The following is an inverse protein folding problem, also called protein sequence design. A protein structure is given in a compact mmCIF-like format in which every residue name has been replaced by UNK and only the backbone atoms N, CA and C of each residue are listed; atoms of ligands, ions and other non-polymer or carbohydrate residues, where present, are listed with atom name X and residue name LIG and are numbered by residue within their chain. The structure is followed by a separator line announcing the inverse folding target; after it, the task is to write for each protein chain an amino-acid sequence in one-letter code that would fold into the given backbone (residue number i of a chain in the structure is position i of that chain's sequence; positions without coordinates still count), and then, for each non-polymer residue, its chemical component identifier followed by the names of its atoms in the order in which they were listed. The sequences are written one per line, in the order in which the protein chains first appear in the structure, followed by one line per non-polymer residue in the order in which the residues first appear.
data_IF_517628746560
#
_entry.id   IF_517628746560
#
_cell.length_a   1.000
_cell.length_b   1.000
_cell.length_c   1.000
_cell.angle_alpha   90.00
_cell.angle_beta   90.00
_cell.angle_gamma   90.00
#
_symmetry.space_group_name_H-M   'P 1'
#
loop_
_entity.id
_entity.type
_entity.pdbx_description
1 polymer ?
#
# COMPACT_ATOMS: atom_id res chain seq x y z
N UNK A 1 19.26 6.88 -0.52
CA UNK A 1 18.85 7.91 -1.13
C UNK A 1 19.52 9.05 -0.86
N UNK A 2 19.71 9.73 -2.26
CA UNK A 2 19.69 11.08 -1.52
C UNK A 2 19.28 11.97 -2.44
N UNK A 3 18.28 12.68 -1.82
CA UNK A 3 17.74 14.03 -1.92
C UNK A 3 17.88 15.62 -1.99
N UNK A 4 17.43 16.07 -2.65
CA UNK A 4 18.11 17.14 -2.93
C UNK A 4 16.52 18.31 -3.40
N UNK A 5 16.25 19.33 -2.47
CA UNK A 5 14.99 20.69 -2.04
C UNK A 5 15.52 22.22 -2.60
N UNK A 6 15.10 22.33 -3.68
CA UNK A 6 15.03 23.82 -3.91
C UNK A 6 13.69 24.51 -4.19
N UNK A 7 13.55 25.45 -3.59
CA UNK A 7 12.28 26.03 -3.37
C UNK A 7 10.97 25.25 -3.59
N UNK A 8 10.35 25.39 -4.76
CA UNK A 8 9.50 24.18 -5.47
C UNK A 8 9.96 22.95 -6.02
N UNK A 9 11.03 22.37 -6.29
CA UNK A 9 11.28 21.39 -6.57
C UNK A 9 12.18 20.66 -5.54
N UNK A 10 11.76 19.19 -5.52
CA UNK A 10 12.30 18.27 -4.83
C UNK A 10 12.68 17.21 -5.77
N UNK A 11 14.08 16.26 -5.41
CA UNK A 11 14.76 15.37 -6.66
C UNK A 11 15.25 14.36 -5.20
N UNK A 12 14.83 13.12 -5.36
CA UNK A 12 15.64 12.19 -5.05
C UNK A 12 15.78 11.24 -5.87
N UNK A 13 17.00 10.44 -5.72
CA UNK A 13 17.52 9.45 -6.68
C UNK A 13 17.76 8.23 -5.02
N UNK A 14 17.25 7.38 -5.79
CA UNK A 14 17.47 6.13 -4.66
C UNK A 14 17.29 4.66 -5.03
N UNK A 15 17.73 3.92 -4.39
CA UNK A 15 17.24 2.39 -4.79
C UNK A 15 16.19 1.58 -3.21
N UNK A 16 14.76 1.35 -3.58
CA UNK A 16 14.52 0.41 -2.76
C UNK A 16 14.23 -0.91 -3.27
N UNK A 17 14.55 -2.14 -2.01
CA UNK A 17 14.10 -3.58 -2.42
C UNK A 17 12.50 -3.54 -1.78
N UNK A 18 11.86 -3.80 -2.95
CA UNK A 18 10.25 -4.59 -2.28
C UNK A 18 10.08 -5.88 -2.19
N UNK A 19 9.85 -5.96 -0.87
CA UNK A 19 9.26 -7.14 -0.68
C UNK A 19 8.10 -7.04 -0.26
N UNK A 20 6.87 -7.75 -0.96
CA UNK A 20 5.14 -8.09 -0.53
C UNK A 20 5.31 -9.16 0.69
N UNK A 21 5.54 -8.76 1.33
CA UNK A 21 5.36 -9.52 2.84
C UNK A 21 3.30 -10.04 2.95
N UNK A 22 2.93 -11.11 3.16
CA UNK A 22 2.18 -11.65 3.64
C UNK A 22 0.99 -11.67 2.71
N UNK A 23 1.08 -11.33 1.79
CA UNK A 23 0.61 -11.71 0.53
C UNK A 23 1.14 -13.07 -0.55
N UNK A 24 -0.03 -13.70 -1.06
CA UNK A 24 0.78 -15.64 -1.38
C UNK A 24 1.69 -15.47 -2.59
N UNK A 25 2.39 -14.24 -2.82
CA UNK A 25 3.32 -13.76 -3.98
C UNK A 25 4.41 -12.96 -3.14
N UNK A 26 5.54 -13.59 -2.56
CA UNK A 26 6.86 -12.98 -2.69
C UNK A 26 7.37 -12.27 -3.50
N UNK A 27 6.81 -11.03 -4.62
CA UNK A 27 7.59 -9.88 -5.48
C UNK A 27 8.29 -9.54 -4.64
N UNK A 28 9.85 -10.21 -4.90
CA UNK A 28 10.94 -9.51 -4.98
C UNK A 28 11.69 -8.76 -5.99
N UNK A 29 11.85 -7.24 -5.88
CA UNK A 29 12.12 -6.46 -7.05
C UNK A 29 12.56 -5.32 -6.21
N UNK A 30 13.96 -5.07 -6.90
CA UNK A 30 14.47 -4.28 -6.63
C UNK A 30 14.50 -3.07 -7.72
N UNK A 31 14.00 -2.12 -7.21
CA UNK A 31 13.87 -0.77 -7.77
C UNK A 31 15.00 0.20 -7.57
N UNK A 32 15.46 0.44 -8.45
CA UNK A 32 16.54 1.94 -8.46
C UNK A 32 15.96 3.10 -9.43
N UNK A 33 15.83 4.09 -8.79
CA UNK A 33 15.15 5.16 -9.14
C UNK A 33 15.54 6.45 -8.89
N UNK A 34 15.10 7.83 -9.69
CA UNK A 34 15.13 9.63 -9.54
C UNK A 34 13.82 10.14 -9.99
N UNK A 35 13.53 10.34 -9.19
CA UNK A 35 12.15 11.36 -9.30
C UNK A 35 12.57 12.33 -9.02
N UNK A 36 11.46 13.51 -9.67
CA UNK A 36 11.15 14.71 -8.94
C UNK A 36 9.96 15.25 -9.37
N UNK A 37 9.63 15.84 -8.26
CA UNK A 37 8.57 16.68 -7.94
C UNK A 37 8.77 18.37 -7.93
N UNK A 38 7.68 18.94 -8.94
CA UNK A 38 7.68 20.38 -8.69
C UNK A 38 6.30 20.95 -8.57
N UNK A 39 6.27 21.59 -7.69
CA UNK A 39 4.90 22.72 -7.08
C UNK A 39 4.80 23.84 -7.51
N UNK A 40 3.91 24.39 -8.15
CA UNK A 40 3.59 25.86 -8.24
C UNK A 40 2.19 26.25 -7.95
N UNK A 41 1.67 27.29 -7.70
CA UNK A 41 0.08 28.07 -7.29
C UNK A 41 0.09 29.05 -8.66
N UNK A 42 -0.98 28.61 -9.22
CA UNK A 42 -1.27 29.53 -9.69
C UNK A 42 -2.64 30.15 -9.56
N UNK A 43 -2.77 31.21 -8.91
CA UNK A 43 -4.07 31.68 -8.41
C UNK A 43 -5.11 30.96 -7.26
N UNK A 44 -5.94 30.33 -7.49
CA UNK A 44 -6.55 29.43 -6.72
C UNK A 44 -6.12 27.60 -6.74
N UNK A 45 -5.64 27.41 -7.76
CA UNK A 45 -5.04 26.06 -7.88
C UNK A 45 -3.52 25.88 -7.70
N UNK A 46 -3.40 25.04 -6.93
CA UNK A 46 -1.89 24.27 -6.50
C UNK A 46 -1.94 23.51 -7.95
N UNK A 47 -0.53 23.62 -8.25
CA UNK A 47 -0.14 22.64 -9.61
C UNK A 47 1.19 21.30 -9.23
N UNK A 48 1.00 20.55 -8.85
CA UNK A 48 2.02 19.75 -8.84
C UNK A 48 2.04 18.80 -10.07
N UNK A 49 3.87 18.28 -10.20
CA UNK A 49 4.32 17.74 -11.38
C UNK A 49 5.03 17.09 -11.05
N UNK A 50 5.02 15.23 -11.03
CA UNK A 50 5.67 14.62 -10.52
C UNK A 50 6.47 13.85 -11.63
N UNK A 51 7.47 13.37 -11.44
CA UNK A 51 7.96 13.03 -12.73
C UNK A 51 9.11 11.53 -12.31
N UNK A 52 9.03 10.12 -12.74
CA UNK A 52 9.90 9.38 -12.14
C UNK A 52 10.17 8.62 -13.58
N UNK A 53 11.77 8.21 -13.08
CA UNK A 53 12.82 6.65 -14.09
C UNK A 53 13.19 6.18 -12.94
N UNK A 54 12.31 5.21 -13.14
CA UNK A 54 12.51 3.88 -12.18
C UNK A 54 13.04 2.33 -13.39
N UNK A 55 14.00 1.74 -12.67
CA UNK A 55 14.37 0.27 -13.22
C UNK A 55 14.22 -0.83 -12.74
N UNK A 56 13.51 -2.01 -12.78
CA UNK A 56 13.05 -2.77 -12.04
C UNK A 56 14.07 -3.91 -12.17
N UNK A 57 14.37 -4.68 -10.86
CA UNK A 57 15.16 -5.84 -11.28
C UNK A 57 14.41 -6.47 -10.45
N UNK A 58 13.99 -8.39 -10.97
CA UNK A 58 13.25 -8.65 -10.23
C UNK A 58 14.71 -9.65 -9.82
N UNK A 59 14.90 -9.96 -8.27
CA UNK A 59 15.50 -10.42 -7.28
C UNK A 59 14.56 -12.19 -7.28
N UNK A 60 13.71 -12.38 -7.33
CA UNK A 60 13.31 -13.80 -7.24
C UNK A 60 13.99 -14.87 -8.31
N UNK A 61 14.12 -15.71 -7.69
CA UNK A 61 15.07 -16.90 -8.43
C UNK A 61 13.87 -17.54 -8.73
N UNK A 62 13.95 -17.18 -10.15
CA UNK A 62 12.85 -18.01 -11.37
C UNK A 62 11.84 -18.95 -11.00
N UNK A 63 11.89 -19.16 -10.17
CA UNK A 63 10.86 -20.00 -9.28
C UNK A 63 9.01 -19.07 -9.81
N UNK A 64 8.94 -17.99 -9.95
CA UNK A 64 7.41 -18.14 -9.87
C UNK A 64 7.26 -16.86 -11.16
N UNK A 65 7.24 -17.59 -12.05
CA UNK A 65 7.15 -17.01 -13.47
C UNK A 65 4.94 -17.67 -13.45
N UNK A 66 4.61 -16.70 -12.77
CA UNK A 66 2.97 -16.03 -13.10
C UNK A 66 2.86 -16.14 -14.38
N UNK A 67 1.48 -16.16 -15.08
CA UNK A 67 0.91 -15.95 -15.95
C UNK A 67 0.90 -13.94 -16.21
N UNK A 68 1.49 -12.97 -15.86
CA UNK A 68 1.63 -12.14 -15.08
C UNK A 68 3.31 -11.93 -14.79
N UNK A 69 3.93 -12.32 -16.01
CA UNK A 69 5.30 -12.58 -15.90
C UNK A 69 5.97 -11.04 -15.10
N UNK A 70 6.81 -11.23 -14.11
CA UNK A 70 7.67 -10.13 -13.66
C UNK A 70 8.68 -10.35 -14.93
N UNK A 71 8.60 -9.12 -15.55
CA UNK A 71 9.56 -9.21 -16.68
C UNK A 71 10.64 -8.65 -16.10
N UNK A 72 12.04 -9.44 -16.44
CA UNK A 72 13.53 -9.39 -15.80
C UNK A 72 13.70 -8.19 -16.78
N UNK A 73 14.15 -7.24 -15.84
CA UNK A 73 14.49 -5.81 -15.92
C UNK A 73 13.35 -4.72 -16.83
N UNK A 74 12.28 -4.42 -16.22
CA UNK A 74 11.56 -2.98 -16.49
C UNK A 74 12.02 -1.74 -16.30
N UNK A 75 12.14 -1.26 -17.44
CA UNK A 75 12.63 0.54 -17.03
C UNK A 75 10.84 1.57 -17.05
N UNK A 76 10.40 1.85 -16.28
CA UNK A 76 9.36 3.10 -16.52
C UNK A 76 9.83 4.42 -16.34
N UNK A 77 8.95 5.02 -17.03
CA UNK A 77 8.96 6.86 -17.18
C UNK A 77 7.83 6.98 -16.93
N UNK A 78 7.49 7.48 -15.77
CA UNK A 78 5.66 8.08 -15.18
C UNK A 78 6.03 9.60 -15.27
N UNK A 79 4.93 10.33 -15.76
CA UNK A 79 4.81 11.27 -15.67
C UNK A 79 3.08 11.47 -14.82
N UNK A 80 3.43 12.43 -13.93
CA UNK A 80 1.81 12.99 -13.47
C UNK A 80 2.00 14.38 -13.05
N UNK A 81 0.35 14.86 -13.47
CA UNK A 81 0.11 16.26 -13.57
C UNK A 81 -1.09 16.07 -12.52
N UNK A 82 -0.93 16.98 -11.19
CA UNK A 82 -2.26 16.88 -10.35
C UNK A 82 -2.65 18.78 -10.44
N UNK A 83 -3.51 19.12 -10.48
CA UNK A 83 -4.40 20.45 -10.08
C UNK A 83 -5.15 20.09 -9.32
N UNK A 84 -5.33 20.98 -8.07
CA UNK A 84 -6.04 20.78 -6.89
C UNK A 84 -6.76 22.37 -6.52
N UNK A 85 -7.97 23.02 -6.03
CA UNK A 85 -8.49 23.34 -6.35
C UNK A 85 -9.15 23.85 -4.60
N UNK A 86 -9.32 24.57 -4.14
CA UNK A 86 -10.29 24.99 -2.52
C UNK A 86 -11.03 25.89 -2.93
N UNK A 87 -12.10 25.55 -2.80
CA UNK A 87 -12.88 27.04 -3.04
C UNK A 87 -13.70 26.82 -1.23
N UNK A 88 -14.02 28.04 -0.72
CA UNK A 88 -14.66 28.08 0.06
C UNK A 88 -15.47 28.87 0.80
N UNK A 89 -16.98 29.18 1.67
CA UNK A 89 -17.18 29.91 1.72
C UNK A 89 -18.01 29.78 2.85
N UNK A 90 -19.33 30.61 3.81
CA UNK A 90 -19.68 30.31 5.15
C UNK A 90 -20.41 28.94 5.27
N UNK A 91 -20.69 27.91 4.08
CA UNK A 91 -22.06 27.27 4.21
C UNK A 91 -21.51 25.95 3.69
N UNK A 92 -20.46 25.87 2.24
CA UNK A 92 -20.32 24.65 1.60
C UNK A 92 -18.56 25.13 1.41
N UNK A 93 -17.48 24.02 1.32
CA UNK A 93 -16.61 23.90 0.88
C UNK A 93 -16.38 23.05 -0.50
N UNK A 94 -15.61 23.17 -1.15
CA UNK A 94 -15.37 22.35 -2.38
C UNK A 94 -13.91 22.32 -2.25
N UNK A 95 -13.40 20.90 -2.54
CA UNK A 95 -12.08 20.33 -2.92
C UNK A 95 -12.35 19.89 -4.42
N UNK A 96 -11.83 20.36 -5.27
CA UNK A 96 -11.35 19.91 -6.75
C UNK A 96 -9.97 19.34 -6.99
N UNK A 97 -10.27 18.00 -7.55
CA UNK A 97 -8.81 17.24 -7.84
C UNK A 97 -8.71 16.71 -9.34
N UNK A 98 -7.74 17.06 -10.19
CA UNK A 98 -7.82 16.80 -11.11
C UNK A 98 -6.00 15.98 -11.71
N UNK A 99 -6.14 14.92 -11.74
CA UNK A 99 -4.97 13.78 -12.25
C UNK A 99 -5.04 13.46 -13.79
N UNK A 100 -4.06 13.89 -14.28
CA UNK A 100 -3.18 13.14 -15.68
C UNK A 100 -1.92 12.00 -15.38
N UNK A 101 -1.60 11.23 -15.82
CA UNK A 101 -0.73 10.19 -15.48
C UNK A 101 -0.51 9.38 -17.04
N UNK A 102 0.94 9.51 -17.23
CA UNK A 102 1.64 8.94 -18.42
C UNK A 102 2.66 8.00 -17.54
N UNK A 103 2.24 6.97 -18.50
CA UNK A 103 3.45 5.84 -18.08
C UNK A 103 3.76 5.22 -19.46
N UNK A 104 5.34 4.77 -19.13
CA UNK A 104 6.04 4.37 -20.49
C UNK A 104 6.72 3.09 -19.95
N UNK A 105 6.78 1.94 -20.61
CA UNK A 105 7.39 1.26 -20.01
C UNK A 105 8.32 0.49 -20.97
N UNK A 106 9.50 0.31 -21.05
CA UNK A 106 10.30 -0.15 -21.85
C UNK A 106 10.85 -1.68 -21.35
N UNK A 107 11.20 -2.79 -22.13
CA UNK A 107 11.48 -4.28 -21.56
C UNK A 107 12.98 -4.32 -22.13
N UNK A 108 13.62 -4.63 -21.23
CA UNK A 108 15.11 -5.58 -21.79
C UNK A 108 14.98 -6.31 -22.91
N UNK A 109 14.43 -7.15 -23.12
CA UNK A 109 14.06 -8.00 -23.87
C UNK A 109 13.23 -7.35 -25.18
N UNK A 110 13.95 -7.60 -26.19
CA UNK A 110 13.56 -6.63 -27.61
C UNK A 110 12.28 -6.77 -28.11
N UNK A 111 12.11 -8.27 -27.73
CA UNK A 111 11.07 -8.76 -28.53
C UNK A 111 9.78 -8.30 -27.95
N UNK A 112 9.61 -7.99 -26.60
CA UNK A 112 8.52 -7.76 -25.97
C UNK A 112 8.33 -5.91 -26.40
N UNK A 113 7.39 -5.79 -27.53
CA UNK A 113 6.88 -4.17 -27.41
C UNK A 113 6.90 -3.29 -26.60
N UNK A 114 6.98 -1.94 -26.12
CA UNK A 114 6.93 -1.04 -25.08
C UNK A 114 5.48 -0.85 -25.03
N UNK A 115 5.23 -0.34 -23.54
CA UNK A 115 3.53 -0.40 -23.09
C UNK A 115 3.38 1.35 -23.14
N UNK A 116 2.69 2.13 -23.11
CA UNK A 116 2.67 3.36 -23.22
C UNK A 116 1.15 3.64 -22.63
N UNK A 117 1.05 3.58 -21.51
CA UNK A 117 -0.75 4.27 -21.11
C UNK A 117 -0.90 5.67 -20.90
N UNK A 118 -2.03 6.15 -21.14
CA UNK A 118 -2.39 7.58 -20.29
C UNK A 118 -3.81 7.52 -19.49
N UNK A 119 -3.61 7.74 -18.36
CA UNK A 119 -4.83 7.58 -17.87
C UNK A 119 -5.20 8.98 -17.18
N UNK A 120 -6.56 9.54 -16.52
CA UNK A 120 -7.10 10.43 -15.96
C UNK A 120 -8.17 10.07 -14.89
N UNK A 121 -7.73 10.89 -14.04
CA UNK A 121 -8.89 11.06 -12.69
C UNK A 121 -9.23 12.46 -12.30
N UNK A 122 -10.47 12.79 -12.21
CA UNK A 122 -11.29 13.40 -11.26
C UNK A 122 -12.00 13.40 -10.24
N UNK A 123 -11.97 14.65 -8.81
CA UNK A 123 -12.65 14.27 -8.27
C UNK A 123 -13.32 15.56 -7.50
N UNK A 124 -14.52 15.53 -7.07
CA UNK A 124 -15.21 16.61 -6.60
C UNK A 124 -15.58 16.34 -5.57
N UNK A 125 -15.43 17.21 -4.33
CA UNK A 125 -15.82 16.96 -3.21
C UNK A 125 -16.81 18.25 -2.32
N UNK A 126 -17.75 17.69 -1.85
CA UNK A 126 -18.50 18.72 -1.28
C UNK A 126 -18.73 18.63 0.28
N UNK A 127 -18.21 19.72 0.81
CA UNK A 127 -17.84 19.86 2.56
C UNK A 127 -19.31 20.54 2.95
N UNK A 128 -20.07 20.32 4.01
CA UNK A 128 -20.85 21.09 4.88
C UNK A 128 -20.82 21.88 5.92
N UNK A 129 -20.90 23.02 5.82
CA UNK A 129 -20.18 23.29 7.78
C UNK A 129 -21.15 23.22 8.85
N UNK A 130 -22.55 22.88 8.39
CA UNK A 130 -23.68 22.88 8.62
C UNK A 130 -23.96 21.34 9.69
N UNK A 131 -23.37 20.35 8.31
CA UNK A 131 -22.94 19.42 8.99
C UNK A 131 -21.54 18.86 9.16
N UNK A 132 -21.28 19.24 10.50
CA UNK A 132 -19.52 18.68 10.24
C UNK A 132 -19.16 17.41 10.15
N UNK A 133 -18.12 17.13 9.36
CA UNK A 133 -17.76 16.23 8.79
C UNK A 133 -18.27 15.16 7.68
N UNK A 134 -19.48 15.66 7.15
CA UNK A 134 -20.17 15.26 6.28
C UNK A 134 -19.63 15.71 5.17
N UNK A 135 -19.17 14.87 3.66
CA UNK A 135 -18.59 15.33 2.01
C UNK A 135 -19.62 14.55 1.63
N UNK A 136 -20.23 14.77 0.48
CA UNK A 136 -20.71 14.01 -1.30
C UNK A 136 -19.38 14.44 -1.82
N UNK A 137 -19.32 13.68 -2.60
CA UNK A 137 -18.49 13.64 -3.79
C UNK A 137 -18.70 12.92 -4.76
N UNK A 138 -17.69 13.13 -5.90
CA UNK A 138 -17.75 12.38 -7.25
C UNK A 138 -16.59 12.46 -7.69
N UNK A 139 -16.19 10.94 -7.68
CA UNK A 139 -14.82 10.50 -8.53
C UNK A 139 -14.83 9.81 -9.99
N UNK A 140 -14.34 10.53 -10.88
CA UNK A 140 -14.64 9.69 -12.69
C UNK A 140 -12.87 9.36 -12.98
N UNK A 141 -12.79 8.03 -13.13
CA UNK A 141 -11.33 8.15 -13.38
C UNK A 141 -11.36 6.79 -14.61
N UNK A 142 -10.29 7.36 -15.54
CA UNK A 142 -9.83 6.30 -16.95
C UNK A 142 -9.12 5.95 -17.02
N UNK A 143 -8.52 4.68 -16.90
CA UNK A 143 -7.30 4.22 -16.64
C UNK A 143 -7.62 3.06 -18.18
N UNK A 144 -6.47 3.50 -18.95
CA UNK A 144 -6.63 2.57 -20.52
C UNK A 144 -6.18 0.75 -19.88
N UNK A 145 -6.42 0.10 -20.83
CA UNK A 145 -5.99 -1.10 -20.23
C UNK A 145 -5.08 -1.97 -19.74
N UNK A 146 -5.29 -2.17 -18.80
CA UNK A 146 -3.90 -2.72 -17.69
C UNK A 146 -3.81 -3.56 -17.95
N UNK A 147 -4.15 -4.57 -18.62
CA UNK A 147 -4.30 -6.08 -18.75
C UNK A 147 -2.67 -6.60 -19.02
N UNK A 148 -2.14 -5.83 -19.99
CA UNK A 148 -0.31 -6.53 -20.28
C UNK A 148 0.71 -5.10 -19.28
N UNK A 149 0.29 -4.62 -18.68
CA UNK A 149 1.04 -3.58 -17.68
C UNK A 149 1.68 -3.96 -16.35
N UNK A 150 2.91 -4.59 -16.46
CA UNK A 150 3.58 -5.06 -15.61
C UNK A 150 2.93 -4.72 -14.05
N UNK A 151 3.15 -5.41 -12.77
CA UNK A 151 2.80 -5.23 -11.85
C UNK A 151 4.35 -5.01 -11.06
N UNK A 152 4.20 -4.13 -10.68
CA UNK A 152 5.66 -3.64 -10.10
C UNK A 152 5.84 -3.46 -8.64
N UNK A 153 5.22 -1.83 -8.32
CA UNK A 153 5.19 -1.23 -7.55
C UNK A 153 3.21 -0.97 -6.70
N UNK A 154 2.68 -1.65 -7.74
CA UNK A 154 1.47 -1.21 -7.36
C UNK A 154 0.65 -2.63 -6.59
N UNK A 155 0.05 -2.15 -5.12
CA UNK A 155 -1.16 -2.80 -4.84
C UNK A 155 -2.28 -2.17 -4.12
N UNK A 156 -3.56 -2.88 -4.17
CA UNK A 156 -4.64 -2.20 -3.59
C UNK A 156 -4.20 -1.83 -2.13
N UNK A 157 -4.51 -0.44 -2.00
CA UNK A 157 -4.35 -0.35 -0.20
C UNK A 157 -5.77 -0.70 0.41
N UNK A 158 -5.66 -1.40 1.50
CA UNK A 158 -6.92 -1.64 2.53
C UNK A 158 -7.91 -0.59 2.06
N UNK A 159 -9.14 -1.39 2.24
CA UNK A 159 -10.21 -0.60 1.66
C UNK A 159 -10.25 0.24 3.25
N UNK A 160 -10.89 1.42 3.52
CA UNK A 160 -10.68 2.31 4.16
C UNK A 160 -11.93 3.17 3.98
N UNK A 161 -12.54 4.14 4.76
CA UNK A 161 -13.21 5.55 4.38
C UNK A 161 -12.87 6.36 3.45
N UNK A 162 -11.28 6.55 4.09
CA UNK A 162 -10.69 7.44 3.47
C UNK A 162 -10.15 7.04 1.79
N UNK A 163 -9.76 5.68 1.97
CA UNK A 163 -9.52 5.20 0.52
C UNK A 163 -10.26 4.86 -0.48
N UNK A 164 -11.39 5.20 0.09
CA UNK A 164 -12.49 5.02 -0.78
C UNK A 164 -12.66 6.34 -1.70
N UNK A 165 -12.11 7.33 -0.92
CA UNK A 165 -12.55 8.69 -1.65
C UNK A 165 -11.58 9.40 -2.05
N UNK A 166 -10.37 8.41 -2.52
CA UNK A 166 -9.35 8.46 -2.58
C UNK A 166 -9.07 8.49 -4.23
N UNK A 167 -8.44 9.62 -4.98
CA UNK A 167 -8.56 9.77 -6.48
C UNK A 167 -7.43 8.24 -6.98
N UNK A 168 -6.50 7.86 -6.01
CA UNK A 168 -5.47 6.58 -5.96
C UNK A 168 -5.95 5.58 -4.81
N UNK A 169 -6.57 5.12 -5.19
CA UNK A 169 -6.76 4.00 -3.76
C UNK A 169 -5.82 2.88 -3.75
N UNK A 170 -4.97 2.55 -4.94
CA UNK A 170 -3.78 1.88 -5.05
C UNK A 170 -2.68 2.48 -4.85
N UNK A 171 -1.61 1.52 -3.90
CA UNK A 171 -0.18 2.12 -3.83
C UNK A 171 0.50 2.11 -5.52
N UNK A 172 1.78 2.52 -5.34
CA UNK A 172 2.27 2.70 -6.56
C UNK A 172 2.04 3.99 -7.55
N UNK A 173 2.38 2.96 -9.06
CA UNK A 173 2.40 3.80 -10.08
C UNK A 173 1.86 3.12 -11.09
N UNK A 174 1.59 1.95 -11.13
CA UNK A 174 1.48 0.84 -12.20
C UNK A 174 0.35 1.19 -12.65
N UNK A 175 -1.14 1.11 -11.29
CA UNK A 175 -2.58 0.77 -11.73
C UNK A 175 -3.16 1.71 -11.18
N UNK A 176 -4.56 1.84 -11.88
CA UNK A 176 -5.65 2.72 -11.36
C UNK A 176 -6.73 2.09 -11.26
N UNK A 177 -7.59 2.21 -10.80
CA UNK A 177 -9.61 1.96 -10.90
C UNK A 177 -9.91 2.60 -12.27
N UNK A 178 -10.67 2.01 -13.43
CA UNK A 178 -11.56 2.80 -13.58
C UNK A 178 -13.05 2.81 -13.43
N UNK A 179 -13.69 4.29 -12.72
CA UNK A 179 -14.20 3.98 -11.93
C UNK A 179 -15.20 5.28 -12.11
N UNK A 180 -16.22 5.33 -11.76
CA UNK A 180 -17.63 6.37 -11.82
C UNK A 180 -17.96 6.09 -10.54
N UNK A 181 -18.12 7.31 -9.69
CA UNK A 181 -18.77 6.88 -8.46
C UNK A 181 -19.22 7.95 -7.93
N UNK A 182 -20.31 8.00 -7.14
CA UNK A 182 -21.01 9.10 -5.99
C UNK A 182 -20.75 8.16 -4.78
N UNK A 183 -20.17 9.35 -4.42
CA UNK A 183 -19.88 8.82 -2.80
C UNK A 183 -20.75 9.44 -1.49
N UNK A 184 -21.01 8.93 -0.56
CA UNK A 184 -20.96 9.58 1.03
C UNK A 184 -19.76 9.00 2.37
N UNK A 185 -19.11 10.50 2.78
CA UNK A 185 -18.08 10.06 3.46
C UNK A 185 -18.85 11.28 5.21
N UNK A 186 -18.65 10.56 6.12
CA UNK A 186 -19.18 10.99 7.22
C UNK A 186 -17.78 10.98 8.20
N UNK A 187 -17.48 11.65 8.92
CA UNK A 187 -16.31 11.50 9.88
C UNK A 187 -16.78 12.10 11.29
N UNK A 188 -15.87 12.00 12.57
CA UNK A 188 -16.33 12.74 13.55
C UNK A 188 -15.90 11.99 14.77
N UNK A 189 -15.91 12.57 15.56
CA UNK A 189 -15.73 12.09 17.04
C UNK A 189 -17.12 12.44 18.05
N UNK A 190 -17.43 11.08 19.13
CA UNK A 190 -18.14 10.63 19.68
C UNK A 190 -17.81 10.37 20.91
N UNK A 191 -17.47 11.04 21.74
CA UNK A 191 -16.98 11.00 22.81
C UNK A 191 -15.51 10.58 23.09
N UNK A 192 -15.03 9.70 23.12
CA UNK A 192 -13.36 9.47 23.02
C UNK A 192 -13.19 8.33 21.90
N UNK A 193 -13.88 8.38 21.28
CA UNK A 193 -13.87 7.59 19.67
C UNK A 193 -13.94 8.57 18.59
N UNK A 194 -12.79 8.44 17.68
CA UNK A 194 -12.78 9.09 16.29
C UNK A 194 -13.24 7.82 15.51
N UNK A 195 -14.05 8.45 14.35
CA UNK A 195 -14.43 7.52 13.05
C UNK A 195 -14.75 7.78 12.20
N UNK A 196 -14.64 6.98 11.17
CA UNK A 196 -15.23 7.58 9.90
C UNK A 196 -16.11 6.37 9.34
N UNK A 197 -16.69 6.93 7.89
CA UNK A 197 -17.70 5.70 7.55
C UNK A 197 -17.75 6.70 5.95
N UNK A 198 -17.45 5.65 5.12
CA UNK A 198 -17.98 5.70 3.59
C UNK A 198 -18.94 4.76 3.08
N UNK A 199 -19.58 5.30 2.12
CA UNK A 199 -20.42 3.86 1.14
C UNK A 199 -20.82 4.99 -0.42
N UNK A 200 -21.08 4.23 -1.66
CA UNK A 200 -20.94 4.72 -2.80
C UNK A 200 -22.19 4.66 -2.73
N UNK A 201 -23.10 6.10 -3.10
CA UNK A 201 -24.48 5.78 -3.46
C UNK A 201 -24.41 5.33 -5.06
N UNK A 202 -24.35 5.49 -6.16
CA UNK A 202 -23.97 5.28 -7.36
C UNK A 202 -21.87 4.65 -7.56
N UNK A 203 -21.91 3.43 -8.45
CA UNK A 203 -20.52 3.25 -8.80
C UNK A 203 -20.96 2.21 -10.10
N UNK A 204 -19.62 2.85 -10.83
CA UNK A 204 -19.77 1.72 -12.05
C UNK A 204 -18.13 1.74 -12.32
N UNK A 205 -17.61 0.16 -12.16
CA UNK A 205 -16.38 -0.26 -12.64
C UNK A 205 -16.17 -0.87 -13.34
N UNK A 206 -15.56 -0.54 -14.09
CA UNK A 206 -15.03 -1.17 -15.70
C UNK A 206 -13.50 -2.01 -15.55
N UNK A 207 -13.62 -2.98 -14.98
CA UNK A 207 -11.92 -3.71 -14.87
C UNK A 207 -12.06 -4.55 -15.41
N UNK A 208 -10.87 -4.57 -16.24
CA UNK A 208 -10.32 -5.60 -17.41
C UNK A 208 -10.35 -6.81 -16.60
N UNK A 209 -10.78 -7.95 -17.18
CA UNK A 209 -11.14 -9.40 -17.01
C UNK A 209 -9.99 -9.67 -16.38
N UNK A 210 -9.20 -9.99 -16.28
CA UNK A 210 -7.66 -10.01 -15.20
C UNK A 210 -7.56 -8.98 -13.76
N UNK A 211 -8.62 -8.25 -13.55
CA UNK A 211 -8.42 -7.85 -12.29
C UNK A 211 -9.93 -8.73 -11.50
N UNK A 212 -9.67 -9.92 -11.68
CA UNK A 212 -10.98 -10.69 -11.12
C UNK A 212 -10.75 -10.51 -9.39
N UNK A 213 -9.20 -10.44 -8.84
CA UNK A 213 -8.83 -10.57 -7.65
C UNK A 213 -9.89 -9.38 -6.45
N UNK A 214 -9.53 -8.07 -7.80
CA UNK A 214 -10.07 -7.10 -7.02
C UNK A 214 -11.30 -6.52 -7.57
N UNK A 215 -11.81 -7.02 -8.48
CA UNK A 215 -13.19 -7.11 -8.78
C UNK A 215 -14.41 -7.31 -7.51
N UNK A 216 -14.32 -8.05 -6.41
CA UNK A 216 -14.73 -8.97 -5.50
C UNK A 216 -14.32 -7.77 -3.91
N UNK A 217 -13.01 -7.33 -4.07
CA UNK A 217 -12.67 -5.80 -2.76
C UNK A 217 -14.15 -5.24 -3.03
N UNK A 218 -14.45 -4.21 -4.05
CA UNK A 218 -15.48 -3.42 -4.96
C UNK A 218 -17.03 -4.19 -5.01
N UNK A 219 -17.24 -4.70 -4.33
CA UNK A 219 -18.74 -4.81 -4.33
C UNK A 219 -19.66 -3.32 -4.47
N UNK A 220 -20.91 -3.88 -4.70
CA UNK A 220 -21.95 -2.99 -5.17
C UNK A 220 -22.09 -2.47 -3.57
N UNK A 221 -21.87 -1.14 -3.77
CA UNK A 221 -22.30 -0.54 -2.05
C UNK A 221 -22.10 -0.80 -0.55
N UNK A 222 -20.32 -1.39 -0.82
CA UNK A 222 -19.58 -1.55 0.56
C UNK A 222 -19.84 -0.59 1.69
N UNK A 223 -20.23 -0.74 1.99
CA UNK A 223 -20.01 0.09 3.84
C UNK A 223 -18.66 0.37 4.10
N UNK A 224 -17.71 1.00 4.30
CA UNK A 224 -15.91 1.18 4.55
C UNK A 224 -16.64 1.78 5.89
N UNK A 225 -15.56 1.58 6.98
CA UNK A 225 -16.00 2.19 8.48
C UNK A 225 -14.61 2.03 9.33
N UNK A 226 -14.16 3.29 9.95
CA UNK A 226 -12.84 3.23 10.83
C UNK A 226 -13.36 3.29 12.29
N UNK A 227 -13.08 2.98 13.39
CA UNK A 227 -13.24 3.60 14.56
C UNK A 227 -11.84 3.06 15.24
N UNK A 228 -11.47 4.32 15.82
CA UNK A 228 -10.01 4.61 16.62
C UNK A 228 -10.42 5.17 17.78
N UNK A 229 -9.80 4.68 18.90
CA UNK A 229 -9.93 5.37 20.46
C UNK A 229 -8.33 5.77 20.77
N UNK A 230 -8.07 6.56 21.65
CA UNK A 230 -6.85 7.01 21.95
C UNK A 230 -6.83 7.21 23.45
N UNK A 231 -5.97 6.74 24.15
CA UNK A 231 -6.52 6.68 25.77
C UNK A 231 -5.08 6.71 26.15
N UNK A 232 -4.42 7.86 26.82
CA UNK A 232 -3.12 7.87 27.29
C UNK A 232 -2.20 7.15 25.78
N UNK A 233 -1.25 6.45 26.35
CA UNK A 233 -0.31 5.85 25.94
C UNK A 233 -1.28 4.55 24.69
N UNK A 234 -2.14 3.85 24.97
CA UNK A 234 -2.86 2.73 24.02
C UNK A 234 -3.54 3.59 23.15
N UNK A 235 -3.73 2.53 22.06
CA UNK A 235 -4.81 3.03 21.09
C UNK A 235 -5.34 2.00 20.07
N UNK A 236 -6.83 1.78 20.44
CA UNK A 236 -7.72 0.41 19.82
C UNK A 236 -8.03 1.17 18.46
N UNK A 237 -7.91 0.13 17.49
CA UNK A 237 -8.36 0.60 16.51
C UNK A 237 -8.90 -0.80 15.89
N UNK A 238 -10.59 -0.74 14.92
CA UNK A 238 -11.15 -1.15 14.51
C UNK A 238 -11.35 -0.77 12.61
N UNK A 239 -10.89 -1.41 11.58
CA UNK A 239 -11.51 -0.62 10.40
C UNK A 239 -12.17 -2.01 9.52
N UNK A 240 -12.57 -1.90 8.39
CA UNK A 240 -12.85 -2.78 7.36
C UNK A 240 -14.37 -2.01 6.76
N UNK A 241 -14.80 -3.13 5.60
CA UNK A 241 -15.76 -2.97 5.29
C UNK A 241 -16.59 -4.38 4.95
N UNK A 242 -17.82 -3.98 4.83
CA UNK A 242 -18.99 -4.52 5.09
C UNK A 242 -19.76 -4.65 3.42
N UNK A 243 -20.32 -5.92 3.57
CA UNK A 243 -21.24 -5.60 2.01
C UNK A 243 -22.31 -6.19 2.43
N UNK A 244 -23.34 -4.93 2.00
CA UNK A 244 -24.80 -5.27 2.12
C UNK A 244 -25.73 -6.35 1.56
N UNK A 245 -24.93 -6.06 0.12
CA UNK A 245 -25.41 -7.44 -0.95
C UNK A 245 -25.30 -8.75 -0.24
N UNK A 246 -23.78 -8.86 0.25
CA UNK A 246 -23.94 -10.47 0.82
C UNK A 246 -24.18 -10.60 2.81
N UNK A 247 -24.60 -9.18 3.30
CA UNK A 247 -24.99 -9.21 4.71
C UNK A 247 -23.77 -10.00 5.55
N UNK A 248 -22.17 -9.53 5.02
CA UNK A 248 -20.92 -9.73 5.69
C UNK A 248 -19.87 -8.94 5.89
N UNK A 249 -19.08 -9.43 6.32
CA UNK A 249 -17.94 -8.34 6.60
C UNK A 249 -17.08 -8.63 5.25
N UNK A 250 -16.62 -8.22 4.75
CA UNK A 250 -15.39 -8.28 3.48
C UNK A 250 -14.06 -8.35 4.00
N UNK A 251 -13.58 -7.59 4.87
CA UNK A 251 -12.76 -7.60 5.60
C UNK A 251 -12.88 -7.02 6.73
N UNK A 252 -12.08 -7.44 7.51
CA UNK A 252 -12.10 -7.05 9.32
C UNK A 252 -10.54 -6.68 9.51
N UNK A 253 -9.87 -5.49 10.15
CA UNK A 253 -9.09 -5.42 10.93
C UNK A 253 -8.85 -4.67 12.47
N UNK A 254 -8.67 -5.23 13.27
CA UNK A 254 -8.66 -4.33 14.86
C UNK A 254 -7.38 -5.15 15.69
N UNK A 255 -7.34 -3.58 16.38
CA UNK A 255 -5.84 -4.37 17.06
C UNK A 255 -5.65 -3.20 18.23
N UNK A 256 -4.93 -3.25 19.27
CA UNK A 256 -4.56 -2.63 20.23
C UNK A 256 -3.06 -2.41 19.98
N UNK A 257 -2.65 -0.90 20.01
CA UNK A 257 -1.26 -0.62 20.04
C UNK A 257 -1.13 0.26 21.48
N UNK A 258 0.13 0.05 21.78
CA UNK A 258 0.47 0.79 23.14
C UNK A 258 1.89 1.65 22.31
N UNK A 259 1.98 2.65 23.19
CA UNK A 259 2.86 4.20 22.98
C UNK A 259 3.63 4.52 23.84
N UNK A 260 4.90 4.61 24.06
CA UNK A 260 5.55 5.79 24.57
C UNK A 260 6.66 6.03 23.94
N UNK A 261 7.74 7.00 24.80
CA UNK A 261 8.51 7.65 24.55
C UNK A 261 10.04 6.16 24.18
N UNK A 262 9.88 5.20 24.96
CA UNK A 262 10.96 4.38 24.57
C UNK A 262 10.36 2.80 24.13
N UNK A 263 9.14 3.12 24.01
CA UNK A 263 9.03 1.73 22.80
C UNK A 263 7.38 1.67 22.10
N UNK A 264 6.98 0.60 21.53
CA UNK A 264 5.50 0.17 20.88
C UNK A 264 5.70 -1.00 20.82
N UNK A 265 4.56 -1.75 21.60
CA UNK A 265 3.98 -2.29 21.03
C UNK A 265 2.87 -2.66 20.16
N UNK A 266 2.16 -3.67 18.89
CA UNK A 266 0.79 -3.32 18.46
C UNK A 266 0.68 -5.11 18.60
N UNK A 267 -0.99 -5.69 18.80
CA UNK A 267 -1.47 -6.37 18.21
C UNK A 267 -2.39 -6.37 17.77
N UNK A 268 -2.14 -6.61 16.04
CA UNK A 268 -3.37 -6.63 15.48
C UNK A 268 -3.82 -8.10 14.75
N UNK A 269 -5.30 -8.36 14.94
CA UNK A 269 -5.81 -9.26 13.98
C UNK A 269 -6.44 -8.76 12.43
N UNK A 270 -6.06 -9.87 11.18
CA UNK A 270 -7.05 -9.37 10.11
C UNK A 270 -7.51 -10.19 9.54
N UNK A 271 -8.99 -9.98 8.94
CA UNK A 271 -9.37 -10.80 8.57
C UNK A 271 -10.15 -10.79 7.03
N UNK A 272 -9.94 -10.83 6.15
CA UNK A 272 -10.21 -10.84 4.93
C UNK A 272 -10.55 -11.83 4.15
N UNK A 273 -12.08 -11.69 3.68
CA UNK A 273 -12.87 -12.73 2.76
C UNK A 273 -12.39 -12.22 1.32
N UNK A 274 -11.23 -13.38 0.90
CA UNK A 274 -10.91 -13.66 -0.57
C UNK A 274 -11.68 -14.36 -1.33
N UNK A 275 -12.68 -13.96 -1.82
CA UNK A 275 -13.79 -14.92 -2.67
C UNK A 275 -13.41 -15.50 -3.69
N UNK A 276 -11.94 -15.22 -3.94
CA UNK A 276 -12.19 -15.47 -5.76
C UNK A 276 -10.11 -15.84 -5.61
N UNK A 277 -9.64 -15.85 -4.60
CA UNK A 277 -8.62 -16.66 -5.06
C UNK A 277 -8.24 -18.11 -3.93
N UNK A 278 -7.66 -19.28 -4.41
CA UNK A 278 -7.48 -20.45 -4.10
C UNK A 278 -7.08 -19.78 -2.74
N UNK A 279 -6.34 -18.92 -2.16
CA UNK A 279 -6.80 -18.44 -1.08
C UNK A 279 -7.78 -18.14 -0.13
N UNK A 280 -8.05 -19.25 0.43
CA UNK A 280 -9.28 -18.95 1.58
C UNK A 280 -8.56 -17.25 2.30
N UNK A 281 -9.41 -16.78 2.57
CA UNK A 281 -9.19 -15.95 3.64
C UNK A 281 -7.87 -15.33 3.85
N UNK A 282 -7.52 -13.94 3.92
CA UNK A 282 -6.65 -13.97 5.25
C UNK A 282 -7.15 -13.81 6.57
N UNK A 283 -6.83 -14.77 7.57
CA UNK A 283 -7.19 -14.70 8.65
C UNK A 283 -5.24 -15.04 9.79
N UNK A 284 -4.86 -13.74 10.23
CA UNK A 284 -3.84 -13.89 10.62
C UNK A 284 -3.82 -12.93 11.62
N UNK A 285 -3.06 -13.02 12.69
CA UNK A 285 -2.15 -12.35 14.23
C UNK A 285 -1.13 -11.75 13.72
N UNK A 286 -0.95 -10.34 13.70
CA UNK A 286 0.37 -9.32 13.39
C UNK A 286 0.84 -8.69 15.00
N UNK A 287 2.18 -9.27 15.43
CA UNK A 287 2.97 -9.21 16.77
C UNK A 287 3.97 -8.10 16.26
N UNK A 288 3.50 -6.94 17.14
CA UNK A 288 5.21 -5.68 16.39
C UNK A 288 5.50 -5.33 17.98
N UNK A 289 6.78 -5.59 18.42
CA UNK A 289 6.96 -4.43 19.25
C UNK A 289 8.53 -3.88 19.17
N UNK A 290 8.51 -3.18 19.61
CA UNK A 290 10.10 -2.28 19.56
C UNK A 290 10.11 -1.69 20.96
N UNK A 291 11.69 -1.85 21.81
CA UNK A 291 11.87 -1.21 22.84
C UNK A 291 13.50 -0.45 22.88
N UNK A 292 13.52 0.73 23.56
CA UNK A 292 14.82 1.11 23.62
C UNK A 292 15.17 1.17 25.51
N UNK A 293 16.31 0.61 25.35
CA UNK A 293 17.35 0.47 26.41
C UNK A 293 18.74 1.15 26.38
N UNK A 294 18.29 2.47 26.62
CA UNK A 294 19.73 3.33 26.76
C UNK A 294 19.89 3.42 25.20
N UNK A 295 21.47 2.87 24.80
CA UNK A 295 21.56 3.20 23.14
C UNK A 295 21.12 2.00 22.21
N UNK A 296 20.64 0.76 23.18
CA UNK A 296 20.18 0.11 22.37
C UNK A 296 18.38 -0.28 21.67
N UNK A 297 17.95 -0.47 20.96
CA UNK A 297 16.30 -0.64 20.69
C UNK A 297 16.94 -2.02 19.67
N UNK A 298 15.55 -2.68 20.76
CA UNK A 298 15.55 -4.13 20.26
C UNK A 298 14.04 -4.39 19.54
N UNK A 299 13.54 -4.67 18.43
CA UNK A 299 12.32 -4.72 17.46
C UNK A 299 12.24 -6.12 17.23
N UNK A 300 10.68 -6.57 17.35
CA UNK A 300 10.25 -8.04 16.59
C UNK A 300 9.05 -7.54 16.33
N UNK A 301 8.77 -8.59 14.93
CA UNK A 301 7.29 -8.29 14.44
C UNK A 301 7.73 -9.81 14.02
N UNK A 302 6.57 -10.52 14.48
CA UNK A 302 5.71 -11.68 13.92
C UNK A 302 4.64 -12.14 13.20
N UNK A 303 4.02 -12.68 12.39
CA UNK A 303 2.80 -13.19 11.70
C UNK A 303 2.43 -14.61 11.85
N UNK A 304 1.18 -14.64 12.71
CA UNK A 304 0.79 -15.97 12.73
C UNK A 304 -0.23 -16.35 11.63
N UNK A 305 -0.65 -17.21 11.15
CA UNK A 305 -1.56 -17.42 10.62
C UNK A 305 -2.32 -18.40 11.02
N UNK A 306 -3.94 -18.16 11.27
CA UNK A 306 -4.73 -18.85 12.13
C UNK A 306 -5.50 -20.16 11.24
N UNK A 307 -5.22 -19.87 9.93
CA UNK A 307 -5.86 -21.40 9.40
C UNK A 307 -4.65 -22.10 8.92
N UNK A 308 -3.45 -21.74 9.04
CA UNK A 308 -2.55 -22.84 8.74
C UNK A 308 -1.75 -22.83 9.97
N UNK A 309 -2.14 -22.44 10.79
CA UNK A 309 -1.66 -22.55 12.56
C UNK A 309 -0.02 -22.06 12.90
N UNK A 310 0.33 -21.86 11.40
CA UNK A 310 1.95 -21.50 11.44
C UNK A 310 2.43 -20.11 11.51
N UNK A 311 3.45 -19.98 12.18
CA UNK A 311 4.37 -18.10 11.78
C UNK A 311 4.29 -18.01 10.35
N UNK A 312 4.05 -17.32 9.33
CA UNK A 312 4.37 -17.46 8.34
C UNK A 312 5.36 -16.62 7.76
N UNK A 313 6.04 -15.45 8.91
CA UNK A 313 6.94 -14.22 9.03
C UNK A 313 7.54 -14.31 10.47
N UNK A 314 8.86 -13.91 10.44
CA UNK A 314 9.03 -13.51 11.42
C UNK A 314 10.57 -12.71 11.39
N UNK A 315 10.40 -11.41 12.51
CA UNK A 315 11.91 -10.63 12.05
C UNK A 315 11.95 -10.43 13.45
N UNK A 316 13.59 -10.65 14.00
CA UNK A 316 13.94 -10.33 15.36
C UNK A 316 15.24 -9.33 15.06
N UNK A 317 15.20 -8.36 15.50
CA UNK A 317 16.51 -7.76 15.61
C UNK A 317 16.86 -6.56 16.87
N UNK A 318 18.06 -6.25 16.91
CA UNK A 318 18.36 -5.19 17.45
C UNK A 318 19.51 -3.49 16.62
N UNK A 319 19.20 -2.48 17.29
CA UNK A 319 19.68 -1.44 16.47
C UNK A 319 20.52 -0.70 17.90
N UNK A 320 21.98 -0.47 17.28
CA UNK A 320 22.46 -0.12 18.58
C UNK A 320 23.40 1.55 18.24
N UNK A 321 23.00 2.43 18.81
CA UNK A 321 23.72 4.26 18.43
C UNK A 321 24.62 4.30 19.28
N UNK A 322 26.01 4.64 18.44
CA UNK A 322 27.07 4.89 19.16
C UNK A 322 27.71 6.27 18.49
N UNK A 323 27.91 7.47 19.03
CA UNK A 323 27.80 8.46 18.67
C UNK A 323 26.88 8.66 17.27
N UNK A 324 27.27 8.99 15.95
CA UNK A 324 27.40 9.38 14.86
C UNK A 324 27.31 7.95 13.76
N UNK A 325 27.03 6.87 14.31
CA UNK A 325 27.22 5.32 13.99
C UNK A 325 26.03 4.51 14.54
N UNK A 326 24.84 3.97 13.70
CA UNK A 326 24.24 3.21 14.16
C UNK A 326 24.17 1.76 13.54
N UNK A 327 24.31 1.39 14.63
CA UNK A 327 24.00 -0.53 13.86
C UNK A 327 23.02 -0.99 13.88
N UNK A 328 22.67 -1.79 12.70
CA UNK A 328 21.50 -2.83 12.61
C UNK A 328 21.87 -4.22 12.12
N UNK A 329 21.52 -5.14 13.35
CA UNK A 329 21.10 -6.47 13.08
C UNK A 329 20.09 -7.22 12.63
N UNK A 330 19.50 -7.94 12.68
CA UNK A 330 18.38 -8.39 12.21
C UNK A 330 18.22 -10.21 11.60
N UNK A 331 17.45 -11.12 11.87
CA UNK A 331 17.17 -12.37 11.74
C UNK A 331 15.65 -12.22 10.91
N UNK A 332 15.34 -12.23 10.13
CA UNK A 332 13.92 -12.50 9.28
C UNK A 332 13.99 -14.56 9.33
N UNK A 333 13.33 -14.78 9.38
CA UNK A 333 12.51 -15.89 9.30
C UNK A 333 10.73 -16.33 8.31
N UNK A 334 11.32 -15.77 7.07
CA UNK A 334 10.11 -16.10 6.13
C UNK A 334 9.98 -17.65 5.61
N UNK A 335 8.15 -18.02 5.57
CA UNK A 335 7.88 -18.87 5.16
C UNK A 335 7.10 -18.47 3.60
N UNK A 336 7.64 -18.76 2.48
CA UNK A 336 7.25 -19.17 1.01
C UNK A 336 6.80 -20.30 0.64
N UNK A 337 5.91 -20.76 -0.24
CA UNK A 337 5.51 -21.90 -1.05
C UNK A 337 6.33 -21.71 -2.16
N UNK A 338 6.82 -22.85 -2.41
CA UNK A 338 7.30 -23.19 -3.97
C UNK A 338 6.45 -23.22 -4.70
N UNK A 339 7.16 -22.61 -6.37
CA UNK A 339 6.08 -22.73 -7.45
C UNK A 339 5.24 -24.13 -7.69
N UNK A 340 4.54 -24.28 -8.47
CA UNK A 340 3.74 -24.97 -9.52
C UNK A 340 3.61 -24.36 -10.78
N UNK A 341 4.38 -25.12 -11.68
CA UNK A 341 4.00 -24.90 -13.35
C UNK A 341 2.97 -24.43 -13.69
N UNK A 342 2.30 -23.73 -14.57
CA UNK A 342 1.60 -23.30 -15.67
C UNK A 342 0.07 -24.57 -15.81
N UNK A 343 1.52 -25.55 -16.20
CA UNK A 343 0.71 -27.03 -16.63
C UNK A 343 -0.24 -27.88 -15.54
N UNK A 344 -0.50 -27.23 -14.41
CA UNK A 344 -1.12 -27.69 -13.20
C UNK A 344 -2.51 -27.12 -12.75
N UNK A 345 -2.30 -25.86 -13.71
CA UNK A 345 -3.54 -25.03 -13.27
C UNK A 345 -4.97 -25.45 -12.93
N UNK A 346 -5.31 -26.73 -12.95
CA UNK A 346 -6.43 -27.23 -12.60
C UNK A 346 -6.22 -27.78 -11.03
N UNK A 347 -5.34 -28.14 -10.43
CA UNK A 347 -5.20 -27.93 -8.70
C UNK A 347 -5.77 -27.13 -8.51
N UNK A 348 -6.85 -27.32 -7.20
CA UNK A 348 -7.02 -26.47 -6.09
C UNK A 348 -6.01 -25.75 -5.42
N UNK A 349 -5.89 -24.83 -4.59
CA UNK A 349 -4.76 -23.99 -3.80
C UNK A 349 -4.36 -25.00 -2.77
N UNK A 350 -5.29 -26.18 -2.28
CA UNK A 350 -5.17 -26.54 -0.96
C UNK A 350 -4.38 -28.02 -1.40
N UNK A 351 -4.72 -28.37 -3.15
CA UNK A 351 -4.01 -29.51 -3.50
C UNK A 351 -2.63 -29.00 -3.86
N UNK A 352 -2.34 -27.92 -4.17
CA UNK A 352 -0.95 -27.20 -4.22
C UNK A 352 -0.10 -27.61 -2.94
N UNK A 353 -0.78 -26.48 -1.87
CA UNK A 353 -0.43 -26.28 -0.56
C UNK A 353 0.39 -27.61 -0.08
N UNK A 354 -0.85 -29.23 -0.25
CA UNK A 354 -1.00 -30.20 0.10
C UNK A 354 0.98 -30.82 -0.68
N UNK A 355 0.88 -30.68 -1.83
CA UNK A 355 2.03 -31.03 -2.61
C UNK A 355 3.21 -30.36 -2.64
N UNK A 356 3.05 -28.97 -2.27
CA UNK A 356 4.28 -28.11 -1.93
C UNK A 356 4.97 -27.96 -0.34
N UNK A 357 5.60 -28.40 0.12
CA UNK A 357 6.21 -28.23 1.55
C UNK A 357 6.34 -26.31 1.50
N UNK A 358 5.89 -26.03 2.57
CA UNK A 358 6.63 -24.40 2.85
C UNK A 358 7.60 -24.95 2.83
N UNK A 359 8.77 -23.52 2.30
CA UNK A 359 10.12 -24.05 2.07
C UNK A 359 10.75 -22.55 3.50
N UNK A 360 11.52 -22.86 4.05
CA UNK A 360 11.94 -21.79 5.41
C UNK A 360 12.68 -21.10 4.91
N UNK A 361 13.14 -19.89 4.45
CA UNK A 361 14.27 -19.11 4.43
C UNK A 361 15.03 -18.03 5.50
N UNK A 362 15.84 -18.08 5.75
CA UNK A 362 16.55 -17.05 7.17
C UNK A 362 17.29 -16.33 6.36
N UNK A 363 17.11 -15.15 6.71
CA UNK A 363 17.71 -14.05 5.74
C UNK A 363 18.63 -13.36 7.69
N UNK A 364 19.86 -13.35 7.55
CA UNK A 364 20.51 -12.75 8.36
C UNK A 364 21.23 -11.01 7.74
N UNK A 365 20.52 -9.95 8.03
CA UNK A 365 20.80 -8.67 7.34
C UNK A 365 21.79 -7.76 9.06
N UNK A 366 22.60 -7.39 8.41
CA UNK A 366 23.95 -6.42 8.96
C UNK A 366 23.87 -4.90 8.09
N UNK A 367 23.20 -4.00 8.97
CA UNK A 367 23.44 -2.58 8.47
C UNK A 367 24.18 -1.50 8.98
N UNK A 368 24.98 -0.25 8.16
CA UNK A 368 24.96 0.47 9.26
C UNK A 368 24.90 1.75 8.45
N UNK A 369 24.88 2.90 9.28
CA UNK A 369 24.02 4.04 8.75
C UNK A 369 25.43 4.98 9.67
N UNK A 370 25.32 6.16 9.10
CA UNK A 370 26.25 7.22 9.38
C UNK A 370 25.62 8.22 9.82
N UNK A 371 25.34 8.77 10.93
CA UNK A 371 23.90 9.74 11.53
C UNK A 371 24.96 11.02 11.05
N UNK A 372 24.23 11.99 10.49
CA UNK A 372 24.87 13.16 10.22
C UNK A 372 24.84 13.36 8.94
N UNK A 373 25.37 12.23 7.85
CA UNK A 373 25.35 12.27 6.54
C UNK A 373 23.90 11.95 6.43
N UNK A 374 23.34 10.91 7.32
CA UNK A 374 21.69 11.06 6.76
C UNK A 374 20.75 11.50 6.47
N UNK A 375 20.73 13.24 7.38
CA UNK A 375 19.75 13.78 6.39
C UNK A 375 19.85 14.38 5.00
N UNK A 376 20.90 13.62 4.46
CA UNK A 376 20.74 13.64 3.06
C UNK A 376 19.95 12.19 2.91
N UNK A 377 20.39 11.11 3.68
CA UNK A 377 19.83 9.88 3.02
C UNK A 377 19.29 9.07 3.91
N UNK A 378 17.37 10.17 4.00
CA UNK A 378 16.60 9.53 4.86
C UNK A 378 15.63 8.22 4.23
N UNK A 379 15.41 7.35 3.53
CA UNK A 379 14.42 6.61 3.25
C UNK A 379 14.37 4.95 3.89
N UNK A 380 15.19 4.59 4.81
CA UNK A 380 15.19 3.20 5.17
C UNK A 380 14.32 3.15 6.47
N UNK A 381 14.66 4.26 7.59
CA UNK A 381 13.58 4.45 8.57
C UNK A 381 12.56 4.31 8.02
N UNK A 382 11.74 4.96 7.16
CA UNK A 382 11.08 4.94 6.89
C UNK A 382 10.14 3.97 6.19
N UNK A 383 11.23 2.68 5.62
CA UNK A 383 10.76 1.53 4.97
C UNK A 383 10.34 0.49 5.89
N UNK A 384 11.16 0.59 7.49
CA UNK A 384 11.08 -0.05 8.37
C UNK A 384 9.87 0.46 9.76
N UNK A 385 9.91 1.65 9.66
CA UNK A 385 8.56 2.84 10.53
C UNK A 385 7.41 2.03 9.57
N UNK A 386 7.52 2.43 8.27
CA UNK A 386 5.99 2.15 7.78
C UNK A 386 6.03 0.40 7.14
N UNK A 387 6.66 0.06 7.01
CA UNK A 387 7.11 -1.58 6.75
C UNK A 387 6.52 -2.08 7.77
N UNK A 388 7.01 -2.14 9.19
CA UNK A 388 7.31 -2.68 10.10
C UNK A 388 6.19 -2.03 11.59
N UNK A 389 5.84 -1.17 11.18
CA UNK A 389 4.79 -0.10 12.52
C UNK A 389 3.91 0.66 11.58
N UNK A 390 3.69 0.69 10.27
CA UNK A 390 2.25 1.37 9.72
C UNK A 390 0.92 -0.10 9.53
#
# INVERSE_FOLDING_TARGET
NLSYELDNLFMSFGSDDFKQLGIARPVSHRKDYVTSDLFFDIGQFRIDLVTEFAKFKDKSNKIFQLPYSVYDNVERFFTELRASNKYQNNKIKIDTDFLVQIRDYSFKDKTIEGIQKNDFAFRQNFSFRQIKGLKLGLIVSSYEDQSEVPILDSYPRMPTPESNISLQPWSGKDRGPNQNKLFIFHSGSLSSFDYSVSTNLYEDYNFSDESMIFKKFYEKKPIFFKIQKNSGNFSYFTNGNYSVEKEKFMGLRFGIKYSNQEGLFSLEKNEFAMASFPLSGINNYVLKAKQKFGDITLFTRAQYSQENEIINESVIGGEWFVDCLKLRLSLERARFFPYIDSDNINLSYMQIINLTNPQVKNNLSFEFELIGLSNILNPVENIIENGLFN
#
